data_IF_594100587058
#
_entry.id   IF_594100587058
#
_cell.length_a   1.000
_cell.length_b   1.000
_cell.length_c   1.000
_cell.angle_alpha   90.00
_cell.angle_beta   90.00
_cell.angle_gamma   90.00
#
_symmetry.space_group_name_H-M   'P 1'
#
loop_
_entity.id
_entity.type
_entity.pdbx_description
1 polymer ?
#
# COMPACT_ATOMS: atom_id res chain seq x y z
N UNK A 1 -29.45 56.08 -24.66
CA UNK A 1 -30.07 54.96 -24.44
C UNK A 1 -29.20 54.00 -24.95
N UNK A 2 -28.06 54.77 -26.32
CA UNK A 2 -27.35 53.86 -27.47
C UNK A 2 -25.81 53.36 -26.22
N UNK A 3 -25.50 53.62 -25.28
CA UNK A 3 -24.24 53.74 -24.16
C UNK A 3 -24.12 52.40 -23.44
N UNK A 4 -25.67 52.52 -22.82
CA UNK A 4 -25.95 51.65 -21.56
C UNK A 4 -26.21 50.37 -22.47
N UNK A 5 -26.40 49.87 -23.67
CA UNK A 5 -26.42 48.65 -24.32
C UNK A 5 -25.09 48.39 -24.45
N UNK A 6 -23.94 49.03 -24.80
CA UNK A 6 -22.85 48.76 -25.24
C UNK A 6 -22.55 47.95 -24.30
N UNK A 7 -22.14 48.56 -22.96
CA UNK A 7 -21.48 48.42 -21.41
C UNK A 7 -22.06 47.46 -20.91
N UNK A 8 -23.33 46.46 -21.21
CA UNK A 8 -24.40 45.32 -21.17
C UNK A 8 -23.55 44.26 -21.73
N UNK A 9 -23.53 44.33 -23.03
CA UNK A 9 -22.75 43.27 -24.21
C UNK A 9 -21.86 43.13 -24.16
N UNK A 10 -20.83 44.18 -23.02
CA UNK A 10 -19.43 43.65 -22.49
C UNK A 10 -19.25 43.03 -21.63
N UNK A 11 -20.01 43.41 -20.74
CA UNK A 11 -20.53 42.52 -19.58
C UNK A 11 -20.71 40.78 -19.53
N UNK A 12 -21.91 41.10 -20.60
CA UNK A 12 -21.95 39.48 -21.29
C UNK A 12 -20.94 38.67 -21.53
N UNK A 13 -20.49 39.58 -22.40
CA UNK A 13 -19.55 38.82 -23.00
C UNK A 13 -18.05 37.97 -21.97
N UNK A 14 -17.70 38.86 -20.86
CA UNK A 14 -16.62 38.73 -20.08
C UNK A 14 -17.45 37.86 -19.42
N UNK A 15 -18.56 38.27 -18.71
CA UNK A 15 -18.89 36.84 -17.94
C UNK A 15 -19.24 35.50 -18.78
N UNK A 16 -19.30 34.93 -19.96
CA UNK A 16 -18.99 33.82 -20.68
C UNK A 16 -18.15 33.50 -21.23
N UNK A 17 -16.90 34.55 -21.21
CA UNK A 17 -15.57 33.93 -20.77
C UNK A 17 -14.63 33.23 -19.64
N UNK A 18 -15.31 33.85 -18.46
CA UNK A 18 -14.78 33.20 -17.89
C UNK A 18 -15.72 31.82 -16.73
N UNK A 19 -16.98 32.03 -17.65
CA UNK A 19 -17.70 30.25 -17.26
C UNK A 19 -17.08 29.72 -18.22
N UNK A 20 -16.15 29.11 -18.96
CA UNK A 20 -14.99 28.72 -20.02
C UNK A 20 -13.91 28.61 -19.19
N UNK A 21 -13.11 29.21 -18.55
CA UNK A 21 -11.99 28.84 -18.18
C UNK A 21 -12.23 27.92 -16.67
N UNK A 22 -13.28 27.36 -15.79
CA UNK A 22 -13.79 27.08 -14.58
C UNK A 22 -13.82 25.22 -15.28
N UNK A 23 -13.36 24.90 -16.54
CA UNK A 23 -14.09 23.55 -16.74
C UNK A 23 -12.34 22.65 -16.88
N UNK A 24 -11.77 22.99 -16.17
CA UNK A 24 -10.13 22.00 -15.83
C UNK A 24 -11.18 20.71 -14.61
N UNK A 25 -11.77 19.95 -15.83
CA UNK A 25 -12.14 18.90 -14.74
C UNK A 25 -11.23 18.06 -14.25
N UNK A 26 -10.38 18.08 -13.41
CA UNK A 26 -9.66 17.27 -12.77
C UNK A 26 -10.11 15.75 -12.99
N UNK A 27 -9.11 15.58 -14.03
CA UNK A 27 -9.87 13.74 -14.22
C UNK A 27 -9.38 13.32 -12.78
N UNK A 28 -10.31 11.89 -12.54
CA UNK A 28 -9.76 11.01 -11.63
C UNK A 28 -8.33 10.20 -11.95
N UNK A 29 -7.19 10.58 -11.40
CA UNK A 29 -6.00 10.07 -11.75
C UNK A 29 -6.36 8.39 -11.43
N UNK A 30 -6.47 7.50 -12.15
CA UNK A 30 -7.23 6.40 -12.21
C UNK A 30 -5.55 5.67 -11.53
N UNK A 31 -5.70 6.01 -10.40
CA UNK A 31 -4.06 5.36 -9.36
C UNK A 31 -4.48 4.27 -8.21
N UNK A 32 -3.44 3.69 -8.10
CA UNK A 32 -3.94 2.29 -7.47
C UNK A 32 -4.65 2.01 -6.41
N UNK A 33 -5.39 2.83 -6.40
CA UNK A 33 -6.74 2.68 -5.81
C UNK A 33 -8.01 2.10 -6.39
N UNK A 34 -7.92 1.22 -6.94
CA UNK A 34 -8.78 0.57 -7.84
C UNK A 34 -8.82 -0.92 -7.79
N UNK A 35 -7.41 -1.00 -7.14
CA UNK A 35 -7.09 -2.22 -6.95
C UNK A 35 -7.29 -2.77 -5.99
N UNK A 36 -6.91 -1.80 -4.94
CA UNK A 36 -7.66 -2.22 -3.27
C UNK A 36 -8.41 -1.74 -2.82
N UNK A 37 -9.60 -2.50 -1.83
CA UNK A 37 -10.69 -2.12 -1.04
C UNK A 37 -9.76 -2.24 0.13
N UNK A 38 -10.00 -1.28 1.18
CA UNK A 38 -9.98 -1.66 2.08
C UNK A 38 -11.13 -1.68 3.27
N UNK A 39 -11.06 -2.62 4.46
CA UNK A 39 -12.38 -3.23 5.16
C UNK A 39 -11.59 -3.16 6.56
N UNK A 40 -11.67 -2.04 7.33
CA UNK A 40 -11.06 -2.10 8.68
C UNK A 40 -9.15 -2.33 8.71
N UNK A 41 -8.81 -3.59 9.38
CA UNK A 41 -7.66 -3.36 9.64
C UNK A 41 -7.16 -4.96 8.24
N UNK A 42 -8.06 -4.94 7.31
CA UNK A 42 -7.52 -5.44 6.32
C UNK A 42 -7.38 -4.77 5.03
N UNK A 43 -7.06 -4.92 3.94
CA UNK A 43 -6.29 -4.96 2.73
C UNK A 43 -7.57 -5.55 1.45
N UNK A 44 -8.06 -5.94 0.63
CA UNK A 44 -8.50 -6.85 -0.46
C UNK A 44 -7.44 -6.07 -1.83
N UNK A 45 -6.98 -7.28 -2.33
CA UNK A 45 -6.43 -7.03 -3.55
C UNK A 45 -7.41 -7.47 -4.42
N UNK A 46 -8.10 -6.90 -5.11
CA UNK A 46 -9.33 -7.54 -6.18
C UNK A 46 -8.62 -8.23 -7.45
N UNK A 47 -7.26 -8.05 -7.93
CA UNK A 47 -6.33 -8.17 -8.76
C UNK A 47 -6.12 -9.95 -8.72
N UNK A 48 -5.68 -10.04 -7.39
CA UNK A 48 -4.89 -11.29 -6.94
C UNK A 48 -5.59 -12.06 -6.07
N UNK A 49 -7.05 -11.83 -5.72
CA UNK A 49 -7.90 -12.25 -4.83
C UNK A 49 -7.28 -12.73 -3.34
N UNK A 50 -6.33 -11.45 -3.10
CA UNK A 50 -6.06 -11.82 -1.64
C UNK A 50 -6.14 -11.25 -0.68
N UNK A 51 -6.01 -11.14 0.20
CA UNK A 51 -6.71 -10.62 1.77
C UNK A 51 -4.69 -10.00 2.46
N UNK A 52 -4.40 -8.44 2.81
CA UNK A 52 -4.02 -8.30 3.46
C UNK A 52 -4.05 -7.68 4.81
N UNK A 53 -3.16 -7.94 5.80
CA UNK A 53 -2.82 -7.02 6.84
C UNK A 53 -2.84 -6.00 6.57
N UNK A 54 -3.27 -5.08 7.32
CA UNK A 54 -3.37 -3.35 6.60
C UNK A 54 -2.17 -2.84 7.20
N UNK A 55 -2.05 -3.38 8.70
CA UNK A 55 -0.88 -3.26 9.80
C UNK A 55 0.63 -4.37 9.50
N UNK A 56 1.39 -3.77 9.41
CA UNK A 56 2.61 -4.66 10.07
C UNK A 56 2.80 -5.88 11.49
N UNK A 57 3.05 -6.15 11.47
CA UNK A 57 3.22 -7.15 12.24
C UNK A 57 3.95 -6.55 13.95
N UNK A 58 3.04 -6.63 14.64
CA UNK A 58 3.81 -5.54 15.99
C UNK A 58 2.50 -4.30 16.08
N UNK A 59 2.14 -3.81 14.91
CA UNK A 59 1.02 -2.61 14.98
C UNK A 59 -0.06 -2.97 15.07
N UNK A 60 -1.08 -2.34 15.52
CA UNK A 60 -2.67 -2.07 15.46
C UNK A 60 -3.14 -1.23 14.78
N UNK A 61 -3.85 -1.52 14.35
CA UNK A 61 -5.44 -0.72 13.60
C UNK A 61 -6.17 -0.05 14.12
N UNK A 62 -6.48 1.55 14.57
CA UNK A 62 -6.83 2.14 15.27
C UNK A 62 -8.36 2.59 14.99
N UNK A 63 -8.62 2.15 14.03
CA UNK A 63 -9.95 2.68 13.27
C UNK A 63 -9.96 3.88 11.89
N UNK A 64 -8.32 4.23 12.18
CA UNK A 64 -7.98 5.72 11.42
C UNK A 64 -6.44 4.84 10.40
N UNK A 65 -5.65 4.55 11.29
CA UNK A 65 -4.17 4.23 11.18
C UNK A 65 -3.47 3.08 11.62
N UNK A 66 -2.89 2.66 11.76
CA UNK A 66 -1.79 1.59 12.04
C UNK A 66 -0.88 2.24 13.35
N UNK A 67 -1.12 1.60 14.57
CA UNK A 67 -0.48 2.56 15.53
C UNK A 67 0.72 1.62 16.36
N UNK A 68 1.57 1.94 17.52
CA UNK A 68 2.67 0.82 17.32
C UNK A 68 3.74 0.60 16.91
N UNK A 69 4.55 0.30 16.92
CA UNK A 69 5.68 0.14 16.54
C UNK A 69 5.86 -1.78 15.84
N UNK A 70 6.07 -1.55 14.48
CA UNK A 70 6.99 -2.92 14.09
C UNK A 70 7.62 -3.74 14.73
N UNK A 71 7.48 -5.23 15.25
CA UNK A 71 8.58 -6.18 15.25
C UNK A 71 9.27 -6.73 14.08
N UNK A 72 10.54 -6.84 14.34
CA UNK A 72 11.23 -7.71 13.17
C UNK A 72 11.74 -8.78 13.69
N UNK A 73 11.14 -9.86 12.76
CA UNK A 73 10.96 -11.56 12.78
C UNK A 73 12.23 -11.95 12.25
N UNK A 74 12.69 -13.16 13.26
CA UNK A 74 13.16 -14.43 12.22
C UNK A 74 12.45 -14.82 11.34
N UNK A 75 12.95 -15.98 10.89
CA UNK A 75 12.17 -17.28 10.12
C UNK A 75 11.57 -18.07 11.06
N UNK A 76 12.48 -18.39 12.47
CA UNK A 76 12.35 -19.23 13.58
C UNK A 76 11.18 -18.78 14.18
N UNK A 77 10.58 -17.63 14.39
CA UNK A 77 9.26 -16.88 14.99
C UNK A 77 8.28 -16.90 14.21
N UNK A 78 8.30 -17.35 12.98
CA UNK A 78 7.05 -17.19 11.88
C UNK A 78 5.99 -18.23 12.26
N UNK A 79 6.87 -19.27 12.73
CA UNK A 79 5.43 -20.46 13.44
C UNK A 79 4.39 -19.87 14.15
N UNK A 80 4.98 -19.41 14.82
CA UNK A 80 4.35 -18.72 16.43
C UNK A 80 3.08 -17.82 15.80
N UNK A 81 3.79 -16.76 15.19
CA UNK A 81 3.18 -15.68 14.79
C UNK A 81 2.40 -15.87 13.99
N UNK A 82 1.74 -17.03 12.77
CA UNK A 82 0.93 -17.02 12.12
C UNK A 82 0.33 -17.84 12.79
N UNK A 83 0.86 -18.84 13.90
CA UNK A 83 -0.83 -19.45 14.94
C UNK A 83 -1.24 -18.53 15.44
N UNK A 84 -0.74 -17.60 15.84
CA UNK A 84 -1.36 -16.31 16.63
C UNK A 84 -2.43 -15.68 15.95
N UNK A 85 -1.76 -15.70 14.48
CA UNK A 85 -2.84 -14.54 13.85
C UNK A 85 -3.63 -15.27 13.33
N UNK A 86 -3.97 -16.82 13.20
CA UNK A 86 -4.77 -17.85 12.74
C UNK A 86 -6.14 -17.91 14.17
N UNK A 87 -5.36 -17.53 15.33
CA UNK A 87 -6.12 -17.90 16.38
C UNK A 87 -7.16 -16.54 16.25
N UNK A 88 -6.13 -15.32 16.19
CA UNK A 88 -7.06 -13.96 16.71
C UNK A 88 -8.16 -13.66 15.14
N UNK A 89 -7.52 -13.66 13.75
CA UNK A 89 -7.95 -13.24 12.65
C UNK A 89 -8.34 -14.07 11.74
N UNK A 90 -8.66 -15.68 12.25
CA UNK A 90 -9.11 -16.61 11.06
C UNK A 90 -7.68 -17.33 10.27
N UNK A 91 -8.06 -18.08 9.63
CA UNK A 91 -7.28 -18.92 9.00
C UNK A 91 -6.83 -18.76 7.82
N UNK A 92 -5.50 -19.29 7.46
CA UNK A 92 -4.85 -19.06 6.02
C UNK A 92 -3.54 -17.91 5.63
N UNK A 93 -3.27 -17.46 6.86
CA UNK A 93 -2.40 -15.89 7.42
C UNK A 93 -0.99 -17.14 6.58
N UNK A 94 -0.16 -16.19 5.57
CA UNK A 94 1.07 -16.49 5.57
C UNK A 94 2.06 -15.49 4.93
N UNK A 95 3.48 -15.50 4.90
CA UNK A 95 4.07 -14.68 4.79
C UNK A 95 3.71 -14.84 2.96
N UNK A 96 4.34 -13.42 2.46
CA UNK A 96 3.56 -13.06 1.12
C UNK A 96 4.65 -13.80 0.36
N UNK A 97 4.61 -14.24 -1.33
CA UNK A 97 5.45 -14.45 -2.23
C UNK A 97 6.06 -13.49 -2.68
N UNK A 98 7.19 -13.33 -3.35
CA UNK A 98 7.90 -12.71 -3.75
C UNK A 98 7.50 -11.11 -4.67
N UNK A 99 6.26 -11.96 -5.67
CA UNK A 99 5.46 -11.38 -6.56
C UNK A 99 4.47 -10.47 -5.77
N UNK A 100 4.24 -10.99 -4.88
CA UNK A 100 2.90 -10.76 -3.96
C UNK A 100 2.84 -9.34 -3.06
N UNK A 101 4.55 -9.68 -2.60
CA UNK A 101 4.80 -8.45 -2.11
C UNK A 101 5.45 -7.18 -2.76
N UNK A 102 6.11 -7.46 -3.78
CA UNK A 102 6.50 -6.87 -4.88
C UNK A 102 5.58 -5.97 -5.80
N UNK A 103 4.18 -6.04 -5.90
CA UNK A 103 3.26 -6.30 -6.50
C UNK A 103 2.60 -4.76 -5.19
N UNK A 104 2.66 -4.33 -4.19
CA UNK A 104 2.67 -3.52 -3.31
C UNK A 104 3.57 -2.20 -3.76
N UNK A 105 4.59 -2.20 -4.21
CA UNK A 105 5.49 -1.18 -4.10
C UNK A 105 4.77 -0.25 -4.76
N UNK A 106 4.69 1.06 -4.79
CA UNK A 106 4.44 2.22 -5.71
C UNK A 106 6.07 3.10 -5.82
N UNK A 107 6.30 2.71 -6.77
CA UNK A 107 7.87 3.54 -7.20
C UNK A 107 7.55 5.00 -6.98
N UNK A 108 6.19 5.27 -7.04
CA UNK A 108 6.18 7.56 -7.51
C UNK A 108 5.65 7.24 -6.27
N UNK A 109 5.62 6.66 -5.28
CA UNK A 109 5.14 7.12 -4.00
C UNK A 109 6.71 7.90 -3.33
N UNK A 110 6.30 8.64 -2.18
CA UNK A 110 7.92 9.22 -1.28
C UNK A 110 7.52 7.51 -0.67
N UNK A 111 8.81 8.13 0.46
CA UNK A 111 9.19 6.64 1.12
C UNK A 111 8.39 7.14 2.28
N UNK A 112 7.70 5.67 2.72
CA UNK A 112 8.11 4.13 2.05
C UNK A 112 7.62 4.27 0.71
N UNK A 113 8.30 2.84 0.13
CA UNK A 113 7.55 3.13 -1.35
C UNK A 113 5.98 2.26 -1.30
N UNK A 114 5.53 2.77 -0.84
CA UNK A 114 4.11 1.68 -0.55
C UNK A 114 3.25 2.44 -1.09
N UNK A 115 1.88 2.53 -1.22
CA UNK A 115 1.31 3.62 -0.93
C UNK A 115 0.30 3.81 0.64
N UNK A 116 0.25 4.71 1.22
CA UNK A 116 -0.03 5.04 2.67
C UNK A 116 -1.23 5.24 2.97
N UNK A 117 -1.97 5.65 2.29
CA UNK A 117 -3.01 5.62 2.30
C UNK A 117 -4.16 3.92 2.20
N UNK A 118 -3.48 3.37 1.44
CA UNK A 118 -4.04 1.60 2.03
C UNK A 118 -3.28 1.06 2.96
N UNK A 119 -2.34 1.45 3.16
CA UNK A 119 -0.91 0.45 4.27
C UNK A 119 -0.39 1.61 4.56
N UNK A 120 -1.16 2.20 6.06
CA UNK A 120 -0.37 3.71 6.53
C UNK A 120 0.50 3.04 7.85
N UNK A 121 1.39 4.25 7.90
CA UNK A 121 2.63 3.93 8.62
C UNK A 121 3.50 2.52 8.82
N UNK A 122 3.86 2.24 7.37
CA UNK A 122 4.52 1.18 6.84
C UNK A 122 5.60 1.59 6.92
N UNK A 123 6.95 1.00 7.66
CA UNK A 123 8.20 1.34 7.46
C UNK A 123 9.29 1.42 6.99
N UNK A 124 9.72 1.75 6.35
CA UNK A 124 10.67 2.12 5.02
C UNK A 124 12.08 0.83 5.42
N UNK A 125 11.45 -0.19 5.72
CA UNK A 125 12.89 -1.30 5.84
C UNK A 125 12.45 -2.50 4.76
N UNK A 126 13.36 -3.60 4.86
CA UNK A 126 12.95 -5.03 4.37
C UNK A 126 12.10 -5.82 5.07
N UNK A 127 10.64 -5.99 4.20
CA UNK A 127 9.74 -6.81 4.64
C UNK A 127 10.43 -8.37 3.75
N UNK A 128 10.08 -9.54 4.79
CA UNK A 128 10.33 -10.64 4.57
C UNK A 128 8.87 -11.58 3.42
N UNK A 129 9.29 -11.80 2.50
CA UNK A 129 8.82 -13.39 1.69
C UNK A 129 9.35 -14.68 2.16
N UNK A 130 7.69 -15.57 1.76
CA UNK A 130 7.96 -16.94 2.04
C UNK A 130 8.89 -17.30 1.28
N UNK A 131 9.76 -16.74 0.43
CA UNK A 131 10.27 -17.89 -0.71
C UNK A 131 11.89 -17.22 -0.37
N UNK A 132 12.70 -18.76 -0.49
CA UNK A 132 13.56 -19.18 -0.41
C UNK A 132 14.18 -18.79 -1.95
N UNK A 133 15.52 -18.08 -1.99
CA UNK A 133 16.17 -17.96 -3.36
C UNK A 133 17.09 -19.12 -3.74
N UNK A 134 16.53 -19.44 -4.91
CA UNK A 134 16.72 -20.87 -6.10
C UNK A 134 17.76 -20.89 -6.14
N UNK A 135 18.99 -19.42 -6.80
CA UNK A 135 20.40 -19.58 -6.97
C UNK A 135 21.00 -19.54 -5.58
N UNK A 136 20.48 -19.34 -4.82
CA UNK A 136 21.37 -18.81 -2.95
C UNK A 136 20.46 -19.62 -2.01
N UNK A 137 20.44 -20.70 -1.90
CA UNK A 137 19.37 -21.51 -1.03
C UNK A 137 19.25 -21.71 0.24
N UNK A 138 20.53 -20.73 0.71
CA UNK A 138 20.88 -20.63 2.22
C UNK A 138 19.90 -18.85 2.59
N UNK A 139 19.48 -18.10 1.44
CA UNK A 139 18.47 -16.98 1.74
C UNK A 139 17.21 -16.99 1.02
N UNK A 140 16.67 -16.05 1.48
CA UNK A 140 15.58 -15.77 1.65
C UNK A 140 15.23 -14.63 0.77
N UNK A 141 14.01 -14.18 0.29
CA UNK A 141 13.54 -12.99 -1.02
C UNK A 141 12.93 -11.99 0.46
N UNK A 142 13.51 -10.70 -0.05
CA UNK A 142 12.81 -9.50 1.08
C UNK A 142 12.57 -8.22 -0.09
N UNK A 143 11.67 -7.48 0.33
CA UNK A 143 11.02 -6.14 -0.33
C UNK A 143 11.82 -5.13 0.34
N UNK A 144 12.38 -4.61 0.11
CA UNK A 144 12.07 -2.87 1.00
C UNK A 144 12.06 -2.05 0.08
N UNK A 145 10.67 -1.65 1.54
CA UNK A 145 10.11 -0.16 1.30
C UNK A 145 10.63 1.02 1.08
N UNK A 146 12.36 1.49 1.17
CA UNK A 146 12.67 2.55 1.53
C UNK A 146 13.03 2.41 0.04
N UNK A 147 14.06 1.68 -0.74
CA UNK A 147 14.10 1.50 -1.87
C UNK A 147 13.25 0.98 -3.00
N UNK A 148 12.09 0.93 -3.05
CA UNK A 148 11.09 -0.14 -3.30
C UNK A 148 12.17 -1.31 -4.30
N UNK A 149 12.98 -1.81 -3.33
CA UNK A 149 13.60 -3.12 -4.44
C UNK A 149 13.63 -4.40 -3.92
N UNK A 150 13.92 -5.34 -4.46
CA UNK A 150 13.71 -6.61 -4.21
C UNK A 150 14.88 -7.27 -3.71
N UNK A 151 15.44 -7.87 -2.75
CA UNK A 151 16.44 -8.59 -2.27
C UNK A 151 16.56 -9.86 -1.55
N UNK A 152 17.67 -11.08 -2.58
CA UNK A 152 17.82 -12.03 -1.74
C UNK A 152 18.52 -12.46 -1.68
N UNK A 153 19.26 -11.98 -0.13
CA UNK A 153 20.15 -11.69 -0.05
C UNK A 153 20.38 -12.21 1.89
N UNK A 154 19.15 -12.50 2.16
CA UNK A 154 19.35 -12.47 3.86
C UNK A 154 19.18 -13.50 4.88
N UNK A 155 19.79 -14.01 5.58
CA UNK A 155 19.65 -15.29 6.02
C UNK A 155 18.55 -15.42 6.78
N UNK A 156 17.84 -16.51 6.77
CA UNK A 156 16.68 -16.95 8.30
C UNK A 156 17.03 -16.54 9.24
N UNK A 157 18.14 -16.14 9.95
CA UNK A 157 18.02 -16.05 11.30
C UNK A 157 18.25 -14.56 11.31
N UNK A 158 18.28 -13.39 10.39
CA UNK A 158 18.27 -11.85 10.25
C UNK A 158 16.28 -11.78 10.87
N UNK A 159 16.37 -10.58 11.40
CA UNK A 159 15.59 -10.27 11.93
C UNK A 159 14.85 -9.01 11.04
N UNK A 160 13.92 -9.55 9.73
CA UNK A 160 13.47 -8.03 9.09
C UNK A 160 11.37 -7.93 9.55
N UNK A 161 11.02 -6.79 8.68
CA UNK A 161 9.51 -6.62 9.38
C UNK A 161 8.87 -8.01 8.42
N UNK A 162 7.28 -8.15 9.04
CA UNK A 162 6.63 -8.99 8.13
C UNK A 162 5.22 -8.08 8.13
N UNK A 163 4.49 -8.59 6.69
CA UNK A 163 3.09 -8.04 6.56
C UNK A 163 2.81 -9.49 6.54
N UNK A 164 1.43 -9.59 6.49
CA UNK A 164 0.83 -11.37 6.37
C UNK A 164 -0.23 -10.68 5.35
N UNK A 165 -0.53 -11.89 4.35
CA UNK A 165 -1.17 -12.37 3.54
C UNK A 165 -1.92 -14.08 3.58
N UNK A 166 -3.17 -13.78 2.90
CA UNK A 166 -3.64 -15.04 2.59
C UNK A 166 -4.97 -14.87 0.97
N UNK A 167 -4.61 -16.07 1.12
CA UNK A 167 -5.97 -16.04 -0.10
C UNK A 167 -7.61 -16.34 0.46
N UNK A 168 -8.32 -15.72 -0.49
CA UNK A 168 -9.44 -15.13 -0.23
C UNK A 168 -10.71 -16.65 -0.63
#
# INVERSE_FOLDING_TARGET
>A
MAKIKKNFAKLILIITLIINYISISAQPTVGQSSQFYTKEHFVIDLYTSTEWMRCSVGQRWNGETCTGKIISLNHDQMEEVLKLASEQLGSGWRLPSRKELESLVCRDCKIPKINAEIFPNTDPVPYWTGERNKFAKRHFWSVNFYTGNTYGRFYPYQSLAVRLVRNR
#
